data_IF_015024766057
#
_entry.id   IF_015024766057
#
_cell.length_a   1.000
_cell.length_b   1.000
_cell.length_c   1.000
_cell.angle_alpha   90.00
_cell.angle_beta   90.00
_cell.angle_gamma   90.00
#
_symmetry.space_group_name_H-M   'P 1'
#
loop_
_entity.id
_entity.type
_entity.pdbx_description
1 polymer ?
#
# COMPACT_ATOMS: atom_id res chain seq x y z
N UNK A 1 2.11 -0.68 -4.39
CA UNK A 1 0.93 -0.56 -6.03
C UNK A 1 1.14 0.96 -6.53
N UNK A 2 1.81 1.07 -7.65
CA UNK A 2 1.73 2.10 -8.11
C UNK A 2 0.43 2.41 -9.52
N UNK A 3 0.01 3.15 -10.13
CA UNK A 3 -0.93 3.03 -10.76
C UNK A 3 -0.35 2.78 -12.10
N UNK A 4 0.38 2.94 -12.55
CA UNK A 4 1.10 2.43 -14.09
C UNK A 4 1.79 0.50 -13.93
N UNK A 5 1.62 0.17 -12.35
CA UNK A 5 1.48 -1.38 -12.71
C UNK A 5 0.33 -2.00 -12.54
N UNK A 6 -0.59 -1.29 -11.59
CA UNK A 6 -2.03 -2.33 -11.62
C UNK A 6 -2.99 -1.32 -12.17
N UNK A 7 -3.68 -0.43 -11.27
CA UNK A 7 -4.71 0.25 -11.49
C UNK A 7 -5.10 0.55 -12.81
N UNK A 8 -4.26 1.22 -13.51
CA UNK A 8 -4.15 1.70 -14.99
C UNK A 8 -4.91 0.68 -15.94
N UNK A 9 -4.26 -0.35 -15.84
CA UNK A 9 -4.98 -1.80 -16.72
C UNK A 9 -6.50 -2.31 -16.18
N UNK A 10 -6.86 -1.69 -14.98
CA UNK A 10 -8.17 -1.84 -14.54
C UNK A 10 -9.08 -0.70 -15.16
N UNK A 11 -8.64 0.51 -15.00
CA UNK A 11 -9.18 1.78 -15.08
C UNK A 11 -9.41 1.61 -16.93
N UNK A 12 -8.15 1.25 -17.65
CA UNK A 12 -8.76 0.91 -18.77
C UNK A 12 -9.55 0.17 -19.27
N UNK A 13 -9.86 -1.18 -18.82
CA UNK A 13 -10.42 -2.22 -19.50
C UNK A 13 -11.74 -1.67 -18.91
N UNK A 14 -12.08 -1.09 -17.60
CA UNK A 14 -13.77 -0.48 -17.46
C UNK A 14 -13.93 0.37 -18.22
N UNK A 15 -13.09 1.39 -18.79
CA UNK A 15 -13.25 2.38 -19.90
C UNK A 15 -13.69 1.94 -21.41
N UNK A 16 -13.21 0.71 -21.47
CA UNK A 16 -13.65 0.03 -22.78
C UNK A 16 -14.67 -0.59 -22.90
N UNK A 17 -15.33 -0.61 -21.38
CA UNK A 17 -17.05 -1.29 -21.20
C UNK A 17 -17.88 -0.10 -20.65
N UNK A 18 -17.58 1.20 -20.64
CA UNK A 18 -18.10 2.55 -20.90
C UNK A 18 -18.80 3.07 -19.48
N UNK A 19 -17.41 2.65 -18.56
CA UNK A 19 -17.32 3.40 -17.60
C UNK A 19 -16.47 4.43 -17.33
N UNK A 20 -16.52 5.78 -16.79
CA UNK A 20 -15.70 6.88 -16.63
C UNK A 20 -14.80 6.14 -15.54
N UNK A 21 -13.57 6.51 -15.66
CA UNK A 21 -12.94 5.44 -14.80
C UNK A 21 -11.27 6.53 -14.28
N UNK A 22 -11.05 6.73 -13.31
CA UNK A 22 -9.68 7.32 -12.43
C UNK A 22 -8.50 6.41 -11.93
N UNK A 23 -7.37 6.35 -12.26
CA UNK A 23 -6.45 5.73 -11.93
C UNK A 23 -5.89 6.41 -11.31
N UNK A 24 -4.73 6.41 -9.94
CA UNK A 24 -4.15 7.57 -9.31
C UNK A 24 -3.40 6.38 -8.48
N UNK A 25 -2.07 7.57 -8.30
CA UNK A 25 -1.23 6.83 -7.03
C UNK A 25 -1.46 7.39 -6.06
N UNK A 26 -1.36 7.02 -4.75
CA UNK A 26 -1.46 7.69 -3.39
C UNK A 26 -0.88 8.57 -3.15
N UNK A 27 -1.32 9.35 -2.43
CA UNK A 27 -0.45 10.86 -1.63
C UNK A 27 0.49 9.92 -1.47
N UNK A 28 1.99 10.99 -1.77
CA UNK A 28 3.34 10.60 -1.47
C UNK A 28 3.95 9.81 -2.02
N UNK A 29 3.56 9.08 -2.85
CA UNK A 29 4.16 7.53 -4.21
C UNK A 29 4.22 8.00 -5.42
N UNK A 30 4.75 7.52 -6.26
CA UNK A 30 4.90 7.79 -7.82
C UNK A 30 4.93 8.97 -8.33
N UNK A 31 3.28 8.95 -8.59
CA UNK A 31 3.62 10.78 -9.56
C UNK A 31 2.74 11.45 -8.56
N UNK A 32 2.15 11.45 -7.80
CA UNK A 32 1.76 11.94 -6.58
C UNK A 32 2.75 12.80 -5.62
N UNK A 33 2.16 13.88 -5.47
CA UNK A 33 2.93 14.55 -4.54
C UNK A 33 2.77 14.49 -2.87
N UNK A 34 3.18 14.90 -1.79
CA UNK A 34 3.22 14.88 -0.78
C UNK A 34 4.75 14.96 0.20
N UNK A 35 5.11 15.23 0.89
CA UNK A 35 5.74 14.75 2.39
C UNK A 35 5.46 13.97 3.09
N UNK A 36 5.97 13.05 3.75
CA UNK A 36 7.38 12.37 3.38
C UNK A 36 7.09 11.63 2.05
N UNK A 37 8.22 11.65 0.83
CA UNK A 37 8.37 10.41 -0.14
C UNK A 37 7.73 8.91 0.34
N UNK A 38 7.20 7.94 -0.26
CA UNK A 38 7.28 7.24 -0.23
C UNK A 38 6.63 6.58 1.30
N UNK A 39 6.54 7.30 2.01
CA UNK A 39 5.25 6.76 3.39
C UNK A 39 4.35 6.77 3.18
N UNK A 40 3.72 5.08 3.19
CA UNK A 40 2.37 4.57 3.53
C UNK A 40 1.48 4.95 4.56
N UNK A 41 0.71 6.14 4.45
CA UNK A 41 -0.15 6.42 5.95
C UNK A 41 -1.34 5.96 5.64
N UNK A 42 -2.14 5.29 6.67
CA UNK A 42 -3.06 4.57 6.36
C UNK A 42 -4.25 5.39 6.30
N UNK A 43 -4.39 6.67 7.09
CA UNK A 43 -5.79 7.28 6.92
C UNK A 43 -4.89 8.44 5.92
N UNK A 44 -4.63 8.68 5.15
CA UNK A 44 -4.26 9.13 4.20
C UNK A 44 -4.17 9.17 3.09
N UNK A 45 -4.45 7.46 2.70
CA UNK A 45 -4.34 6.52 2.06
C UNK A 45 -5.76 5.88 1.43
N UNK A 46 -6.99 6.12 2.59
CA UNK A 46 -8.44 6.32 2.84
C UNK A 46 -8.71 7.32 2.55
N UNK A 47 -8.52 8.77 2.69
CA UNK A 47 -8.81 10.02 1.72
C UNK A 47 -8.50 10.34 0.57
N UNK A 48 -7.42 9.62 0.55
CA UNK A 48 -7.51 9.85 -1.47
C UNK A 48 -8.12 9.27 -2.04
N UNK A 49 -9.15 8.05 -1.28
CA UNK A 49 -10.32 7.58 -2.35
C UNK A 49 -11.01 8.19 -2.59
N UNK A 50 -11.35 9.47 -1.13
CA UNK A 50 -12.70 9.96 -1.00
C UNK A 50 -12.58 11.11 -1.52
N UNK A 51 -10.97 12.03 -1.86
CA UNK A 51 -10.56 13.13 -2.85
C UNK A 51 -10.89 12.58 -4.58
N UNK A 52 -10.72 11.35 -4.75
CA UNK A 52 -10.95 10.90 -5.89
C UNK A 52 -12.45 10.71 -6.02
N UNK A 53 -13.27 10.21 -5.17
CA UNK A 53 -14.71 10.47 -5.24
C UNK A 53 -14.86 11.82 -5.61
N UNK A 54 -14.37 13.15 -5.31
CA UNK A 54 -14.60 14.73 -5.28
C UNK A 54 -14.46 15.09 -6.79
N UNK A 55 -13.11 14.42 -7.23
CA UNK A 55 -12.60 14.52 -8.23
C UNK A 55 -13.43 14.04 -9.16
N UNK A 56 -14.18 12.67 -9.29
CA UNK A 56 -15.41 12.56 -10.30
C UNK A 56 -16.29 13.12 -9.94
N UNK A 57 -16.86 13.33 -9.27
CA UNK A 57 -18.15 14.51 -8.58
C UNK A 57 -18.26 15.49 -9.07
N UNK A 58 -17.02 16.52 -9.42
CA UNK A 58 -17.08 17.55 -10.22
C UNK A 58 -17.32 17.60 -11.39
N UNK A 59 -16.97 16.10 -12.10
CA UNK A 59 -17.07 16.16 -13.60
C UNK A 59 -18.32 16.35 -13.90
N UNK A 60 -19.29 16.93 -14.91
CA UNK A 60 -20.41 16.98 -15.28
C UNK A 60 -21.32 16.10 -15.89
N UNK A 61 -20.56 14.95 -16.46
CA UNK A 61 -20.42 13.85 -17.07
C UNK A 61 -20.72 12.36 -16.17
N UNK A 62 -20.22 12.88 -15.09
CA UNK A 62 -20.48 12.03 -13.77
C UNK A 62 -21.45 11.99 -12.72
N UNK A 63 -22.55 10.55 -12.91
CA UNK A 63 -23.80 10.10 -11.88
C UNK A 63 -22.99 10.46 -10.64
N UNK A 64 -23.00 11.08 -9.86
CA UNK A 64 -22.87 11.52 -8.31
C UNK A 64 -23.42 10.27 -7.88
N UNK A 65 -24.17 9.45 -7.82
CA UNK A 65 -25.26 8.81 -7.87
C UNK A 65 -24.37 6.81 -8.01
N UNK A 66 -23.54 7.05 -8.41
CA UNK A 66 -23.35 6.11 -9.21
C UNK A 66 -21.58 5.74 -9.66
N UNK A 67 -20.61 6.24 -8.10
CA UNK A 67 -19.61 5.96 -7.90
C UNK A 67 -19.13 4.63 -7.20
N UNK A 68 -18.33 3.83 -7.82
CA UNK A 68 -17.71 2.89 -7.08
C UNK A 68 -16.65 2.61 -7.22
N UNK A 69 -15.41 2.46 -6.21
CA UNK A 69 -14.32 1.95 -6.31
C UNK A 69 -13.65 0.64 -6.06
N UNK A 70 -12.51 0.49 -6.29
CA UNK A 70 -11.89 -0.77 -6.72
C UNK A 70 -10.68 -0.76 -5.82
N UNK A 71 -10.55 -1.47 -4.55
CA UNK A 71 -8.65 -1.57 -4.21
C UNK A 71 -7.98 -2.71 -4.74
N UNK A 72 -7.09 -2.74 -4.65
CA UNK A 72 -5.97 -3.99 -5.29
C UNK A 72 -4.91 -4.12 -4.38
N UNK A 73 -4.95 -5.39 -3.91
CA UNK A 73 -3.89 -5.90 -3.11
C UNK A 73 -3.77 -5.08 -1.57
N UNK A 74 -2.89 -4.44 -1.14
CA UNK A 74 -2.75 -4.24 0.30
C UNK A 74 -4.21 -3.07 -0.02
N UNK A 75 -4.32 -2.33 -1.18
CA UNK A 75 -5.43 -1.23 -1.26
C UNK A 75 -6.77 -1.47 -0.82
N UNK A 76 -6.85 -2.76 -0.46
CA UNK A 76 -8.42 -3.21 -0.55
C UNK A 76 -8.57 -3.24 0.37
N UNK A 77 -7.61 -3.27 1.55
CA UNK A 77 -8.38 -2.93 2.67
C UNK A 77 -8.44 -1.36 2.94
N UNK A 78 -7.99 -0.45 2.51
CA UNK A 78 -8.12 0.97 2.58
C UNK A 78 -9.36 1.42 1.81
N UNK A 79 -9.80 0.76 0.59
CA UNK A 79 -11.14 1.18 0.16
C UNK A 79 -12.13 0.62 1.15
N UNK A 80 -12.28 -0.17 0.86
CA UNK A 80 -13.04 -0.87 2.29
C UNK A 80 -13.20 -0.37 3.12
N UNK A 81 -12.08 0.73 4.26
CA UNK A 81 -12.49 1.47 5.20
C UNK A 81 -12.85 2.79 4.73
N UNK A 82 -12.61 3.48 3.75
CA UNK A 82 -13.09 4.77 2.86
C UNK A 82 -14.52 4.20 2.56
N UNK A 83 -14.81 3.11 2.14
CA UNK A 83 -16.31 2.73 1.89
C UNK A 83 -17.20 2.55 2.97
N UNK A 84 -16.80 2.64 4.28
CA UNK A 84 -17.41 2.18 5.58
C UNK A 84 -18.47 3.34 5.97
N UNK A 85 -17.27 4.40 5.72
CA UNK A 85 -17.55 5.72 5.95
C UNK A 85 -18.16 6.97 4.82
N UNK A 86 -17.54 6.46 4.14
CA UNK A 86 -17.79 7.58 2.24
C UNK A 86 -19.10 6.72 1.76
N UNK A 87 -19.91 7.31 2.01
CA UNK A 87 -21.48 6.71 1.91
C UNK A 87 -21.83 7.06 0.31
N UNK A 88 -20.67 7.95 -0.50
CA UNK A 88 -20.64 8.11 -2.01
C UNK A 88 -20.34 7.18 -2.83
N UNK A 89 -19.47 6.28 -1.99
CA UNK A 89 -19.10 4.92 -3.03
C UNK A 89 -20.16 4.27 -2.46
N UNK A 90 -21.18 3.66 -3.78
CA UNK A 90 -21.94 2.94 -3.70
C UNK A 90 -21.84 1.56 -4.03
N UNK A 91 -20.94 1.03 -4.57
CA UNK A 91 -20.16 -0.05 -4.92
C UNK A 91 -18.61 0.06 -4.77
N UNK A 92 -18.02 -1.10 -3.78
CA UNK A 92 -16.54 -1.54 -3.79
C UNK A 92 -16.51 -2.98 -4.13
N UNK A 93 -15.20 -2.78 -4.47
CA UNK A 93 -14.56 -4.07 -4.89
C UNK A 93 -13.66 -4.36 -4.83
N UNK A 94 -12.86 -5.36 -4.22
CA UNK A 94 -11.57 -5.58 -3.99
C UNK A 94 -10.93 -6.91 -5.14
N UNK A 95 -9.68 -6.52 -5.16
CA UNK A 95 -9.04 -7.92 -5.91
C UNK A 95 -7.66 -8.37 -5.24
N UNK A 96 -7.43 -9.72 -4.87
CA UNK A 96 -6.33 -10.12 -4.51
C UNK A 96 -5.98 -9.53 -2.87
N UNK A 97 -6.90 -8.71 -2.01
CA UNK A 97 -6.36 -8.06 -1.25
C UNK A 97 -5.96 -8.71 0.32
N UNK A 98 -6.04 -8.25 1.03
CA UNK A 98 -5.09 -8.46 2.00
C UNK A 98 -5.17 -7.26 3.56
N UNK A 99 -5.77 -7.80 4.32
CA UNK A 99 -5.58 -6.02 5.50
C UNK A 99 -4.46 -5.33 5.92
N UNK A 100 -3.44 -5.02 5.46
CA UNK A 100 -2.57 -4.26 5.50
C UNK A 100 -2.06 -3.78 6.91
N UNK A 101 -3.12 -3.69 7.36
CA UNK A 101 -2.59 -2.85 9.11
C UNK A 101 -2.49 -4.40 9.72
N UNK A 102 -2.67 -5.68 9.58
CA UNK A 102 -3.13 -6.88 10.17
C UNK A 102 -1.76 -8.06 9.66
N UNK A 103 -1.50 -7.49 8.56
CA UNK A 103 -0.17 -8.35 7.52
C UNK A 103 0.75 -7.59 8.01
N UNK A 104 0.93 -6.43 8.16
CA UNK A 104 1.84 -5.33 8.95
C UNK A 104 2.52 -5.93 10.40
N UNK A 105 1.09 -5.97 11.39
CA UNK A 105 1.29 -6.92 12.84
C UNK A 105 1.47 -8.34 12.72
N UNK A 106 0.94 -8.92 12.21
CA UNK A 106 0.88 -10.16 12.55
C UNK A 106 1.30 -11.04 11.50
N UNK A 107 2.26 -10.40 10.61
CA UNK A 107 3.10 -10.83 9.23
C UNK A 107 1.88 -11.79 8.25
N UNK A 108 2.62 -12.56 7.47
CA UNK A 108 1.72 -12.85 6.70
C UNK A 108 1.46 -14.09 7.07
N UNK A 109 0.13 -14.43 7.00
CA UNK A 109 -0.89 -15.75 7.39
C UNK A 109 -0.36 -15.84 9.38
N UNK A 110 0.04 -14.55 9.41
CA UNK A 110 -0.37 -14.81 11.29
C UNK A 110 0.80 -15.07 11.89
N UNK A 111 2.30 -15.10 10.83
CA UNK A 111 3.75 -16.12 11.15
C UNK A 111 4.79 -15.26 12.24
N UNK A 112 4.28 -13.55 12.25
CA UNK A 112 5.31 -13.24 13.73
C UNK A 112 4.58 -13.63 14.49
N UNK A 113 5.57 -13.71 15.52
CA UNK A 113 5.70 -13.85 16.83
C UNK A 113 5.52 -12.50 17.74
N UNK A 114 5.54 -12.63 19.28
CA UNK A 114 5.41 -11.44 19.74
C UNK A 114 7.23 -10.74 20.10
N UNK A 115 7.66 -11.73 20.36
CA UNK A 115 9.74 -11.32 20.36
C UNK A 115 9.73 -10.75 18.72
N UNK A 116 9.32 -10.86 17.73
CA UNK A 116 10.00 -10.37 16.78
C UNK A 116 8.93 -8.87 15.89
N UNK A 117 7.74 -8.75 16.85
CA UNK A 117 6.96 -7.23 17.07
C UNK A 117 7.84 -6.55 18.08
N UNK A 118 8.30 -7.26 18.69
CA UNK A 118 9.46 -6.32 20.21
C UNK A 118 10.09 -5.61 19.25
N UNK A 119 11.02 -6.66 18.86
CA UNK A 119 12.48 -6.19 17.38
C UNK A 119 11.78 -5.28 16.45
N UNK A 120 11.01 -5.39 16.02
CA UNK A 120 10.46 -4.12 14.81
C UNK A 120 9.88 -3.03 15.62
N UNK A 121 9.37 -2.97 16.83
CA UNK A 121 9.31 -1.79 17.57
C UNK A 121 10.20 -1.01 17.73
N UNK A 122 11.64 -1.70 18.33
CA UNK A 122 12.91 -1.23 18.47
C UNK A 122 13.66 -1.01 17.26
N UNK A 123 13.33 -1.43 16.07
CA UNK A 123 14.09 -0.66 14.75
C UNK A 123 13.18 0.59 14.57
N UNK A 124 12.05 0.65 14.66
CA UNK A 124 10.96 1.91 14.61
C UNK A 124 11.72 2.82 14.85
N UNK A 125 11.83 2.44 16.36
CA UNK A 125 12.39 3.61 17.38
C UNK A 125 13.97 4.10 16.73
N UNK A 126 14.52 3.34 17.03
CA UNK A 126 15.75 3.66 15.84
C UNK A 126 15.78 4.47 14.42
N UNK A 127 14.82 3.59 13.61
CA UNK A 127 15.12 4.71 12.46
C UNK A 127 14.35 6.05 13.08
N UNK A 128 13.09 5.85 13.58
CA UNK A 128 12.67 7.54 14.12
C UNK A 128 13.69 8.35 14.49
N UNK A 129 14.41 7.96 15.19
CA UNK A 129 15.87 9.22 15.97
C UNK A 129 16.93 9.08 14.66
N UNK A 130 16.83 8.33 13.73
CA UNK A 130 17.78 8.30 12.80
C UNK A 130 17.30 9.11 11.61
N UNK A 131 15.90 9.53 11.54
CA UNK A 131 15.50 10.21 10.62
C UNK A 131 14.94 11.86 10.96
N UNK A 132 15.30 11.71 12.56
CA UNK A 132 15.32 13.25 13.17
C UNK A 132 16.78 13.77 13.17
N UNK A 133 17.50 13.08 12.64
CA UNK A 133 18.98 13.50 12.50
C UNK A 133 19.59 13.79 11.34
N UNK A 134 19.15 13.00 10.24
CA UNK A 134 19.38 12.51 8.98
C UNK A 134 18.31 12.84 8.04
N UNK A 135 17.29 13.39 7.89
CA UNK A 135 15.76 12.89 7.18
C UNK A 135 15.23 11.79 7.14
N UNK A 136 14.23 11.37 6.36
CA UNK A 136 13.57 10.42 5.85
C UNK A 136 14.99 9.06 5.29
N UNK A 137 14.23 8.07 5.46
CA UNK A 137 15.25 6.83 5.71
C UNK A 137 14.32 5.96 4.56
N UNK A 138 14.82 5.31 3.61
CA UNK A 138 14.14 4.25 3.44
C UNK A 138 14.54 2.94 4.13
N UNK A 139 13.26 2.04 4.06
CA UNK A 139 13.33 0.91 4.44
C UNK A 139 12.02 -0.27 3.88
N UNK A 140 12.67 -1.80 4.31
CA UNK A 140 10.99 -2.58 3.46
C UNK A 140 10.41 -1.86 3.68
N UNK A 141 9.43 -2.75 3.28
CA UNK A 141 7.73 -2.91 3.60
C UNK A 141 7.66 -3.54 4.59
N UNK A 142 8.29 -4.47 4.95
CA UNK A 142 8.10 -5.66 6.21
C UNK A 142 9.65 -5.91 6.88
N UNK A 143 9.63 -6.30 7.43
CA UNK A 143 11.12 -6.52 8.63
C UNK A 143 10.89 -8.31 7.93
N UNK A 144 12.08 -8.71 7.75
CA UNK A 144 12.13 -10.07 7.80
C UNK A 144 13.27 -10.75 8.81
N UNK A 145 12.86 -11.83 9.26
CA UNK A 145 13.68 -12.23 10.09
C UNK A 145 14.86 -13.43 9.89
N UNK A 146 15.82 -13.71 10.05
CA UNK A 146 16.65 -15.07 9.98
C UNK A 146 16.25 -16.30 10.51
N UNK A 147 16.61 -17.18 10.35
CA UNK A 147 16.68 -18.29 11.37
C UNK A 147 17.09 -18.38 12.55
N UNK A 148 17.85 -17.35 13.27
CA UNK A 148 18.11 -17.02 14.83
C UNK A 148 17.08 -16.02 15.17
N UNK A 149 16.53 -15.45 14.29
CA UNK A 149 15.50 -14.49 15.03
C UNK A 149 15.88 -12.94 15.05
N UNK A 150 16.95 -12.71 13.70
CA UNK A 150 17.57 -11.66 13.88
C UNK A 150 17.21 -10.74 12.59
N UNK A 151 16.50 -9.45 12.66
CA UNK A 151 15.75 -8.85 11.87
C UNK A 151 17.39 -8.76 10.69
N UNK A 152 16.23 -8.83 10.05
CA UNK A 152 16.91 -8.15 8.37
C UNK A 152 17.14 -7.26 7.70
N UNK A 153 17.69 -6.06 7.27
CA UNK A 153 17.44 -4.90 6.94
C UNK A 153 17.52 -4.84 5.40
N UNK A 154 16.79 -4.38 4.92
CA UNK A 154 17.00 -4.41 3.35
C UNK A 154 16.60 -2.40 2.94
N UNK A 155 17.08 -1.99 2.47
CA UNK A 155 17.09 -0.62 2.19
C UNK A 155 15.86 -0.15 0.82
N UNK A 156 15.14 -1.48 0.56
CA UNK A 156 14.26 -1.20 -0.66
C UNK A 156 13.27 -2.49 -0.46
N UNK A 157 12.28 -2.22 -0.54
CA UNK A 157 11.02 -3.40 -1.15
C UNK A 157 11.66 -4.49 -1.18
N UNK A 158 12.60 -4.64 -2.68
CA UNK A 158 13.36 -6.43 -2.36
C UNK A 158 15.18 -6.03 -2.64
N UNK A 159 15.66 -6.90 -1.98
CA UNK A 159 17.12 -6.95 -2.29
C UNK A 159 17.33 -7.01 -4.02
N UNK A 160 18.55 -6.63 -4.10
CA UNK A 160 19.33 -6.37 -5.70
C UNK A 160 19.49 -7.97 -6.23
N UNK A 161 19.84 -8.60 -5.45
CA UNK A 161 19.60 -9.95 -5.80
C UNK A 161 18.69 -11.28 -4.45
N UNK A 162 17.64 -11.52 -5.33
CA UNK A 162 17.19 -12.95 -4.03
C UNK A 162 18.28 -13.95 -3.69
N UNK A 163 17.88 -14.26 -2.34
CA UNK A 163 18.67 -15.54 -1.97
C UNK A 163 18.28 -16.53 -2.99
N UNK A 164 19.12 -17.60 -3.17
CA UNK A 164 18.82 -19.07 -3.76
C UNK A 164 17.83 -19.95 -3.36
N UNK A 165 17.75 -19.64 -2.31
CA UNK A 165 16.54 -20.60 -1.45
C UNK A 165 15.24 -19.72 -1.42
N UNK A 166 14.96 -18.52 -2.07
CA UNK A 166 13.66 -17.84 -1.67
C UNK A 166 12.42 -18.33 -2.12
N UNK A 167 11.52 -18.33 -1.44
CA UNK A 167 10.19 -19.09 -1.67
C UNK A 167 10.01 -18.61 -3.37
N UNK A 168 9.22 -19.76 -3.74
CA UNK A 168 8.09 -19.24 -5.04
C UNK A 168 7.51 -17.74 -5.27
N UNK A 169 7.02 -17.55 -4.24
CA UNK A 169 5.72 -16.15 -4.54
C UNK A 169 6.86 -15.15 -4.27
N UNK A 170 7.93 -15.33 -3.47
CA UNK A 170 8.76 -13.70 -3.08
C UNK A 170 9.83 -13.92 -4.54
N UNK A 171 9.82 -14.59 -5.01
CA UNK A 171 10.48 -15.32 -6.77
C UNK A 171 9.78 -14.35 -7.38
N UNK A 172 8.28 -14.54 -7.88
CA UNK A 172 7.41 -14.31 -8.52
C UNK A 172 7.02 -12.53 -8.49
N UNK A 173 7.13 -12.44 -7.30
CA UNK A 173 6.78 -10.45 -6.83
C UNK A 173 8.56 -10.06 -7.20
N UNK A 174 9.52 -10.80 -7.01
CA UNK A 174 10.55 -10.17 -7.11
C UNK A 174 10.25 -9.86 -9.04
N UNK A 175 10.38 -10.70 -9.35
CA UNK A 175 9.91 -10.68 -10.80
C UNK A 175 9.08 -9.75 -11.33
N UNK A 176 8.27 -9.45 -10.92
CA UNK A 176 6.98 -8.73 -11.30
C UNK A 176 7.43 -7.14 -11.06
N UNK A 177 7.82 -7.15 -9.61
CA UNK A 177 8.33 -5.42 -9.27
C UNK A 177 9.54 -5.03 -9.92
N UNK A 178 10.90 -5.41 -9.67
CA UNK A 178 11.67 -5.41 -10.43
C UNK A 178 12.27 -5.56 -11.77
N UNK A 179 11.21 -6.31 -12.65
CA UNK A 179 11.70 -7.01 -13.89
C UNK A 179 10.63 -6.16 -14.77
N UNK A 180 9.52 -7.47 -14.79
CA UNK A 180 8.28 -7.16 -15.88
C UNK A 180 7.69 -5.47 -15.25
N UNK A 181 7.06 -5.17 -14.06
CA UNK A 181 6.46 -3.96 -13.57
C UNK A 181 7.03 -2.95 -13.88
N UNK A 182 8.41 -2.82 -14.04
CA UNK A 182 9.00 -1.77 -14.19
C UNK A 182 9.28 -0.83 -15.32
N UNK A 183 8.68 0.73 -14.80
CA UNK A 183 8.13 1.34 -15.62
C UNK A 183 8.93 2.86 -15.55
N UNK A 184 9.52 3.22 -16.52
CA UNK A 184 10.23 4.85 -16.13
C UNK A 184 9.51 6.11 -15.20
N UNK A 185 8.01 5.81 -15.50
CA UNK A 185 7.00 6.94 -14.93
C UNK A 185 6.32 5.90 -13.68
N UNK A 186 7.04 4.46 -13.38
CA UNK A 186 6.65 4.06 -11.88
C UNK A 186 7.34 4.45 -11.32
N UNK A 187 7.82 5.90 -10.64
CA UNK A 187 8.97 6.46 -10.15
C UNK A 187 9.09 5.07 -8.31
N UNK A 188 10.25 4.62 -8.24
CA UNK A 188 10.55 3.69 -6.70
C UNK A 188 9.42 2.96 -6.96
N UNK A 189 9.55 1.98 -8.24
CA UNK A 189 8.59 0.35 -8.14
C UNK A 189 9.71 -0.79 -7.45
N UNK A 190 10.60 -0.68 -7.23
CA UNK A 190 11.15 -1.38 -6.16
C UNK A 190 12.15 -0.60 -5.73
N UNK A 191 11.45 0.66 -5.40
CA UNK A 191 12.14 1.31 -4.18
C UNK A 191 11.60 0.99 -2.21
N UNK A 192 12.23 1.68 -1.63
CA UNK A 192 11.94 1.80 -0.41
C UNK A 192 10.44 2.39 -0.31
N UNK A 193 10.24 1.65 1.11
CA UNK A 193 8.81 2.70 1.35
C UNK A 193 9.57 3.64 2.46
N UNK A 194 9.68 4.44 3.04
CA UNK A 194 9.68 5.54 4.39
C UNK A 194 9.60 4.14 5.39
N UNK A 195 10.91 4.30 5.97
CA UNK A 195 11.07 3.16 7.02
C UNK A 195 10.15 3.46 8.08
N UNK A 196 9.38 4.53 8.84
CA UNK A 196 8.58 4.54 9.84
C UNK A 196 6.65 4.32 9.07
N UNK A 197 6.75 3.55 7.77
CA UNK A 197 5.62 3.15 7.20
C UNK A 197 5.22 2.65 8.21
N UNK A 198 5.13 1.12 8.85
CA UNK A 198 4.59 0.22 9.62
C UNK A 198 4.25 1.52 10.81
N UNK A 199 5.30 2.22 11.16
CA UNK A 199 4.64 2.90 12.39
C UNK A 199 2.49 3.22 12.39
N UNK A 200 2.31 3.74 11.16
CA UNK A 200 1.30 4.14 11.11
C UNK A 200 0.06 2.93 11.00
N UNK A 201 0.71 2.08 10.38
CA UNK A 201 -0.53 0.63 10.12
C UNK A 201 -0.68 0.10 12.13
N UNK A 202 0.90 -0.09 12.34
CA UNK A 202 0.22 -0.47 14.36
C UNK A 202 -0.57 0.50 14.48
N UNK A 203 -0.95 1.62 15.11
CA UNK A 203 -1.73 2.44 15.15
C UNK A 203 -2.72 2.57 14.83
N UNK A 204 -2.93 2.47 13.36
CA UNK A 204 -4.40 2.65 12.37
C UNK A 204 -4.76 1.24 12.23
N UNK A 205 -5.42 0.68 12.47
CA UNK A 205 -6.27 -0.75 12.39
C UNK A 205 -7.02 -0.55 11.25
N UNK A 206 -7.01 -0.83 9.74
CA UNK A 206 -7.73 -0.66 9.10
C UNK A 206 -9.19 -1.76 9.23
N UNK A 207 -10.48 -1.51 8.33
CA UNK A 207 -11.11 -2.42 8.27
C UNK A 207 -12.14 -2.24 9.25
N UNK A 208 -12.18 -1.81 10.35
CA UNK A 208 -12.69 -1.74 12.22
C UNK A 208 -14.04 -1.35 11.78
N UNK A 209 -14.72 -0.68 10.53
CA UNK A 209 -16.09 -0.74 10.28
C UNK A 209 -17.03 -1.21 9.13
N UNK A 210 -16.22 -2.14 8.38
CA UNK A 210 -16.82 -2.59 7.08
C UNK A 210 -17.83 -3.27 7.42
N UNK A 211 -18.71 -4.10 8.48
CA UNK A 211 -19.86 -4.53 9.10
C UNK A 211 -20.77 -3.15 8.69
N UNK A 212 -20.69 -1.65 8.78
CA UNK A 212 -21.44 -0.90 8.10
C UNK A 212 -21.63 -0.51 6.47
N UNK A 213 -21.09 -0.91 5.71
CA UNK A 213 -20.86 -0.89 4.25
C UNK A 213 -22.59 -1.48 3.85
N UNK A 214 -23.59 -0.76 3.61
CA UNK A 214 -24.51 -0.90 3.00
C UNK A 214 -24.98 -1.51 1.73
#
# INVERSE_FOLDING_TARGET
MLKKQASGLYAQTLAERGFVTVAFDQSTTGESSGRVRNMASPDIFVEDYSAAVDFLGKQKFVDRERIGAIGICGLGSHVLTAAAIDVRIKVVATSVMYDMSDSMWKGLNNTKTEEQRELEKDYLAKMRWQEVDEGPVGGPHELAFDENNKPIYWSKMFPDKLPADADPVTKQFFDYYVGRAFHPRSVNSNGAWDALTPWGYYNFPLQQRIETIK
#
